data_IF_465136872322
#
_entry.id   IF_465136872322
#
_cell.length_a   1.000
_cell.length_b   1.000
_cell.length_c   1.000
_cell.angle_alpha   90.00
_cell.angle_beta   90.00
_cell.angle_gamma   90.00
#
_symmetry.space_group_name_H-M   'P 1'
#
loop_
_entity.id
_entity.type
_entity.pdbx_description
1 polymer ?
#
# COMPACT_ATOMS: atom_id res chain seq x y z
N UNK A 1 31.39 -20.48 15.08
CA UNK A 1 31.66 -19.14 16.39
C UNK A 1 30.86 -17.65 15.61
N UNK A 2 31.05 -17.58 14.06
CA UNK A 2 30.75 -15.91 14.14
C UNK A 2 29.44 -15.55 13.73
N UNK A 3 28.38 -16.90 13.77
CA UNK A 3 27.46 -16.45 13.71
C UNK A 3 26.74 -15.80 14.91
N UNK A 4 27.47 -16.13 15.67
CA UNK A 4 26.60 -15.83 17.47
C UNK A 4 26.71 -14.39 17.62
N UNK A 5 28.15 -14.04 16.92
CA UNK A 5 28.35 -12.30 17.03
C UNK A 5 27.17 -11.33 16.71
N UNK A 6 26.91 -11.91 15.53
CA UNK A 6 26.36 -10.87 14.76
C UNK A 6 24.82 -10.86 15.15
N UNK A 7 24.36 -12.05 15.78
CA UNK A 7 22.76 -11.91 16.81
C UNK A 7 22.87 -10.93 18.02
N UNK A 8 24.12 -10.79 18.23
CA UNK A 8 24.09 -9.64 19.41
C UNK A 8 24.44 -8.58 19.26
N UNK A 9 24.59 -8.46 18.17
CA UNK A 9 24.47 -6.83 17.48
C UNK A 9 23.77 -6.26 17.36
N UNK A 10 22.42 -6.84 16.72
CA UNK A 10 20.91 -6.15 16.13
C UNK A 10 19.97 -6.95 17.53
N UNK A 11 20.91 -6.78 19.02
CA UNK A 11 20.00 -7.12 20.07
C UNK A 11 20.13 -5.98 21.04
N UNK A 12 19.02 -4.84 20.94
CA UNK A 12 18.97 -3.59 21.00
C UNK A 12 19.68 -3.15 22.38
N UNK A 13 20.77 -4.30 22.82
CA UNK A 13 22.09 -3.99 24.24
C UNK A 13 23.20 -2.82 23.88
N UNK A 14 23.38 -2.61 22.99
CA UNK A 14 24.03 -1.56 22.32
C UNK A 14 23.76 -0.17 22.92
N UNK A 15 22.74 -0.07 22.13
CA UNK A 15 21.85 0.77 22.18
C UNK A 15 22.05 1.45 23.68
N UNK A 16 21.70 0.42 24.91
CA UNK A 16 21.74 0.63 25.78
C UNK A 16 22.68 1.02 26.94
N UNK A 17 23.93 0.50 26.04
CA UNK A 17 25.67 0.66 26.90
C UNK A 17 25.77 1.81 26.29
N UNK A 18 25.82 2.44 25.34
CA UNK A 18 25.93 4.36 24.88
C UNK A 18 25.57 4.67 25.87
N UNK A 19 23.93 4.60 25.94
CA UNK A 19 22.66 5.61 27.27
C UNK A 19 23.57 5.42 28.36
N UNK A 20 23.97 4.27 29.23
CA UNK A 20 24.52 4.45 30.80
C UNK A 20 25.44 4.66 30.52
N UNK A 21 26.62 4.83 29.36
CA UNK A 21 28.13 5.74 29.36
C UNK A 21 27.83 7.03 29.35
N UNK A 22 27.13 7.79 28.74
CA UNK A 22 26.90 8.82 28.66
C UNK A 22 25.97 9.49 30.07
N UNK A 23 24.92 8.60 30.94
CA UNK A 23 24.62 9.00 32.22
C UNK A 23 25.35 8.69 33.26
N UNK A 24 26.79 7.77 33.12
CA UNK A 24 28.03 8.00 34.18
C UNK A 24 28.94 9.29 33.74
N UNK A 25 29.12 9.76 32.48
CA UNK A 25 30.17 10.31 32.30
C UNK A 25 29.52 11.76 33.13
N UNK A 26 27.85 12.34 32.97
CA UNK A 26 27.21 13.00 33.44
C UNK A 26 27.27 13.19 35.06
N UNK A 27 26.88 11.54 35.55
CA UNK A 27 27.12 11.36 36.94
C UNK A 27 28.35 12.33 37.42
N UNK A 28 29.67 11.54 36.54
CA UNK A 28 31.33 11.90 37.38
C UNK A 28 30.95 13.32 37.39
N UNK A 29 30.43 14.48 35.95
CA UNK A 29 31.03 15.56 36.01
C UNK A 29 30.13 16.50 37.04
N UNK A 30 28.69 15.98 37.31
CA UNK A 30 28.01 16.28 38.49
C UNK A 30 28.47 16.30 39.75
N UNK A 31 29.09 15.04 39.94
CA UNK A 31 29.53 15.31 41.51
C UNK A 31 30.68 15.90 41.48
N UNK A 32 31.93 16.36 40.78
CA UNK A 32 33.15 17.23 40.86
C UNK A 32 31.99 18.68 41.07
N UNK A 33 31.16 19.18 40.46
CA UNK A 33 31.13 20.34 40.38
C UNK A 33 30.18 20.69 41.92
N UNK A 34 29.74 19.62 42.78
CA UNK A 34 28.50 19.62 43.61
C UNK A 34 28.55 19.69 45.69
N UNK A 35 29.48 20.58 45.37
CA UNK A 35 30.00 21.78 46.96
C UNK A 35 28.78 22.76 47.02
N UNK A 36 28.17 23.85 46.34
CA UNK A 36 27.52 24.56 46.36
C UNK A 36 26.09 24.31 46.09
N UNK A 37 25.11 25.07 47.02
CA UNK A 37 23.92 24.76 46.84
C UNK A 37 23.04 25.79 45.33
N UNK A 38 24.14 26.43 44.54
CA UNK A 38 23.41 26.62 43.40
C UNK A 38 23.62 25.85 42.58
N UNK A 39 24.70 24.99 42.08
CA UNK A 39 25.01 23.54 41.82
C UNK A 39 24.04 22.37 41.68
N UNK A 40 23.38 22.59 43.00
CA UNK A 40 22.67 21.48 43.02
C UNK A 40 21.18 21.89 42.00
N UNK A 41 20.64 23.07 41.95
CA UNK A 41 19.47 23.45 41.16
C UNK A 41 20.29 23.26 39.21
N UNK A 42 21.36 23.91 38.94
CA UNK A 42 22.04 23.47 37.67
C UNK A 42 21.73 21.96 37.55
N UNK A 43 22.00 21.36 38.18
CA UNK A 43 22.28 19.79 38.20
C UNK A 43 20.76 19.33 38.03
N UNK A 44 19.39 19.70 38.30
CA UNK A 44 18.17 19.58 38.18
C UNK A 44 17.61 19.85 37.12
N UNK A 45 18.21 21.28 36.45
CA UNK A 45 18.30 21.81 35.32
C UNK A 45 18.76 21.34 34.36
N UNK A 46 20.01 20.33 34.48
CA UNK A 46 20.18 19.89 32.86
C UNK A 46 19.67 18.54 33.21
N UNK A 47 19.37 17.62 34.03
CA UNK A 47 18.40 16.45 33.98
C UNK A 47 17.13 16.60 33.25
N UNK A 48 16.23 17.84 34.10
CA UNK A 48 15.52 18.00 33.06
C UNK A 48 15.45 18.27 31.49
N UNK A 49 16.47 19.41 31.22
CA UNK A 49 16.42 19.49 30.42
C UNK A 49 16.72 18.56 28.92
N UNK A 50 18.15 17.32 30.11
CA UNK A 50 18.39 15.75 28.86
C UNK A 50 16.89 15.01 28.51
N UNK A 51 16.18 14.75 29.77
CA UNK A 51 14.65 14.64 29.67
C UNK A 51 13.63 14.70 28.63
N UNK A 52 13.45 16.26 28.73
CA UNK A 52 12.52 16.94 27.91
C UNK A 52 13.04 16.76 26.23
N UNK A 53 14.61 16.93 26.38
CA UNK A 53 15.12 16.26 24.67
C UNK A 53 15.14 14.83 24.25
N UNK A 54 15.49 14.02 25.40
CA UNK A 54 15.67 12.70 25.31
C UNK A 54 14.38 12.12 25.07
N UNK A 55 13.06 12.94 25.78
CA UNK A 55 11.60 12.25 25.07
C UNK A 55 11.28 12.95 23.78
N UNK A 56 11.16 14.13 23.49
CA UNK A 56 11.14 14.77 21.92
C UNK A 56 12.27 13.91 20.69
N UNK A 57 13.32 13.99 21.10
CA UNK A 57 14.26 12.97 20.10
C UNK A 57 13.65 11.53 20.25
N UNK A 58 13.06 10.78 21.34
CA UNK A 58 12.49 9.59 21.38
C UNK A 58 11.08 9.51 20.77
N UNK A 59 10.35 10.53 21.07
CA UNK A 59 8.77 10.60 20.06
C UNK A 59 8.98 11.36 18.57
N UNK A 60 10.55 11.82 18.37
CA UNK A 60 10.35 12.20 16.62
C UNK A 60 10.92 10.87 16.66
N UNK A 61 11.63 9.47 16.75
CA UNK A 61 12.40 8.70 16.62
C UNK A 61 11.24 8.04 16.22
N UNK A 62 10.54 7.91 17.04
CA UNK A 62 9.09 7.13 17.22
C UNK A 62 7.73 7.04 15.65
N UNK A 63 8.10 8.80 15.73
CA UNK A 63 7.82 8.84 14.54
C UNK A 63 8.15 8.73 13.25
N UNK A 64 9.59 8.80 13.25
CA UNK A 64 9.87 8.99 12.31
C UNK A 64 10.52 7.26 11.80
N UNK A 65 10.53 6.19 12.39
CA UNK A 65 10.89 4.98 12.56
C UNK A 65 9.22 3.63 12.54
N UNK A 66 7.97 4.88 13.21
CA UNK A 66 7.22 4.15 12.83
C UNK A 66 6.73 4.29 10.76
N UNK A 67 7.08 5.45 10.19
CA UNK A 67 7.15 5.19 8.96
C UNK A 67 8.22 4.82 8.34
N UNK A 68 9.36 4.67 8.42
CA UNK A 68 10.37 4.02 7.90
C UNK A 68 10.31 2.46 8.38
N UNK A 69 9.88 2.03 9.46
CA UNK A 69 10.38 0.74 10.07
C UNK A 69 8.51 0.17 9.39
N UNK A 70 7.27 0.87 9.13
CA UNK A 70 6.48 0.35 8.52
C UNK A 70 6.20 0.16 7.08
N UNK A 71 7.60 1.04 6.70
CA UNK A 71 7.99 0.75 5.35
C UNK A 71 9.28 -0.23 5.18
N UNK A 72 9.75 -0.40 5.85
CA UNK A 72 10.57 -1.91 5.92
C UNK A 72 9.74 -3.37 6.26
N UNK A 73 8.78 -3.23 6.69
CA UNK A 73 7.99 -4.35 7.56
C UNK A 73 6.81 -3.85 6.38
N UNK A 74 6.45 -3.19 6.03
CA UNK A 74 5.42 -3.38 4.83
C UNK A 74 6.02 -3.80 3.55
N UNK A 75 7.61 -4.17 3.16
CA UNK A 75 8.63 -4.93 2.34
C UNK A 75 8.29 -6.75 2.98
N UNK A 76 7.66 -7.02 3.93
CA UNK A 76 8.14 -8.08 4.30
C UNK A 76 6.52 -8.18 5.26
N UNK A 77 5.75 -7.72 5.00
CA UNK A 77 4.27 -7.50 5.99
C UNK A 77 2.98 -6.67 5.55
N UNK A 78 2.79 -6.02 4.23
CA UNK A 78 1.61 -5.86 3.81
C UNK A 78 1.22 -7.62 4.13
N UNK A 79 0.64 -7.45 4.86
CA UNK A 79 -0.32 -9.16 4.76
C UNK A 79 -1.53 -8.99 3.15
N UNK A 80 -0.37 -9.45 2.20
CA UNK A 80 -1.30 -9.25 1.51
C UNK A 80 -2.51 -10.37 1.55
N UNK A 81 -3.61 -9.23 1.21
CA UNK A 81 -5.29 -10.04 1.61
C UNK A 81 -4.62 -11.45 1.01
N UNK A 82 -5.27 -12.39 1.95
CA UNK A 82 -5.02 -13.92 1.74
C UNK A 82 -5.63 -14.03 0.41
N UNK A 83 -4.42 -14.45 -0.55
CA UNK A 83 -4.49 -14.76 -2.12
C UNK A 83 -4.89 -16.11 -1.92
N UNK A 84 -6.25 -16.21 -1.92
CA UNK A 84 -7.00 -17.85 -2.32
C UNK A 84 -6.64 -18.11 -3.48
N UNK A 85 -6.09 -19.53 -3.18
CA UNK A 85 -5.96 -20.07 -4.69
C UNK A 85 -7.38 -20.93 -5.19
N UNK A 86 -7.32 -20.84 -6.41
CA UNK A 86 -8.50 -20.97 -6.65
C UNK A 86 -7.92 -22.03 -8.01
N UNK A 87 -6.85 -22.90 -7.71
CA UNK A 87 -6.28 -24.07 -8.58
C UNK A 87 -7.70 -25.07 -9.35
N UNK A 88 -8.42 -25.09 -8.46
CA UNK A 88 -9.82 -25.81 -9.20
C UNK A 88 -10.01 -25.29 -9.78
N UNK A 89 -10.68 -24.09 -9.94
CA UNK A 89 -11.67 -22.81 -10.57
C UNK A 89 -10.65 -22.68 -12.29
N UNK A 90 -9.59 -22.44 -11.49
CA UNK A 90 -8.65 -22.40 -12.73
C UNK A 90 -8.52 -24.02 -13.70
N UNK A 91 -8.26 -24.77 -13.38
CA UNK A 91 -8.41 -25.97 -14.08
C UNK A 91 -9.39 -26.26 -14.67
N UNK A 92 -10.99 -25.51 -14.17
CA UNK A 92 -12.12 -25.96 -14.92
C UNK A 92 -11.78 -25.18 -15.94
N UNK A 93 -11.33 -24.01 -16.52
CA UNK A 93 -11.18 -22.81 -17.34
C UNK A 93 -10.14 -23.28 -18.19
N UNK A 94 -9.11 -24.32 -17.76
CA UNK A 94 -8.23 -24.36 -18.43
C UNK A 94 -8.95 -25.82 -19.50
N UNK A 95 -9.67 -26.33 -18.69
CA UNK A 95 -10.94 -27.81 -19.57
C UNK A 95 -11.57 -27.30 -19.94
N UNK A 96 -12.11 -25.85 -20.12
CA UNK A 96 -13.44 -25.37 -21.17
C UNK A 96 -14.76 -25.93 -20.45
N UNK A 97 -14.48 -26.15 -19.23
CA UNK A 97 -15.95 -26.30 -18.15
C UNK A 97 -16.07 -24.92 -18.02
N UNK A 98 -16.56 -23.95 -19.06
CA UNK A 98 -17.11 -22.71 -18.40
C UNK A 98 -17.89 -22.66 -17.76
N UNK A 99 -19.32 -23.58 -17.41
CA UNK A 99 -20.48 -23.50 -16.27
C UNK A 99 -20.03 -23.93 -15.43
N UNK A 100 -19.10 -24.41 -15.06
CA UNK A 100 -18.49 -25.42 -13.73
C UNK A 100 -17.63 -23.81 -13.44
N UNK A 101 -16.53 -23.68 -14.03
CA UNK A 101 -16.13 -22.79 -13.70
C UNK A 101 -16.92 -21.28 -13.13
N UNK A 102 -18.05 -21.14 -13.86
CA UNK A 102 -18.71 -19.93 -13.64
C UNK A 102 -19.41 -19.75 -12.05
N UNK A 103 -19.99 -21.26 -12.06
CA UNK A 103 -20.41 -21.60 -10.19
C UNK A 103 -19.60 -21.72 -9.82
N UNK A 104 -18.56 -22.17 -9.78
CA UNK A 104 -17.07 -22.03 -9.04
C UNK A 104 -16.60 -20.73 -8.43
N UNK A 105 -16.67 -19.89 -9.35
CA UNK A 105 -16.19 -18.28 -9.12
C UNK A 105 -17.25 -17.51 -8.51
N UNK A 106 -18.92 -17.51 -8.50
CA UNK A 106 -19.86 -17.25 -7.98
C UNK A 106 -20.21 -17.86 -6.49
N UNK A 107 -19.68 -19.20 -6.51
CA UNK A 107 -19.02 -19.83 -4.79
C UNK A 107 -18.08 -19.06 -4.32
N UNK A 108 -17.01 -18.31 -4.96
CA UNK A 108 -15.59 -17.77 -4.17
C UNK A 108 -16.37 -16.31 -3.77
N UNK A 109 -17.13 -15.54 -4.81
CA UNK A 109 -17.78 -14.60 -4.32
C UNK A 109 -18.31 -14.62 -3.43
N UNK A 110 -19.19 -15.49 -2.90
CA UNK A 110 -19.95 -15.77 -1.84
C UNK A 110 -19.24 -16.12 -0.61
N UNK A 111 -17.98 -16.62 -0.53
CA UNK A 111 -17.28 -17.15 0.63
C UNK A 111 -16.17 -15.82 0.77
N UNK A 112 -15.89 -14.65 -0.14
CA UNK A 112 -15.12 -13.95 -0.26
C UNK A 112 -15.96 -12.55 0.11
N UNK A 113 -16.84 -11.95 0.47
CA UNK A 113 -17.51 -10.79 -0.40
C UNK A 113 -16.28 -9.49 0.01
N UNK A 114 -16.60 -9.11 -1.04
CA UNK A 114 -15.47 -7.57 -0.88
C UNK A 114 -13.89 -8.23 -1.42
N UNK A 115 -13.50 -9.34 -1.43
CA UNK A 115 -12.24 -9.86 -1.91
C UNK A 115 -11.74 -8.89 -3.19
N UNK A 116 -10.78 -7.75 -3.30
CA UNK A 116 -10.38 -7.18 -4.80
C UNK A 116 -9.71 -8.04 -5.30
N UNK A 117 -9.38 -9.09 -5.04
CA UNK A 117 -8.29 -9.83 -5.84
C UNK A 117 -9.13 -11.27 -6.44
N UNK A 118 -10.52 -11.47 -5.72
CA UNK A 118 -11.05 -12.61 -6.42
C UNK A 118 -12.18 -11.61 -7.31
N UNK A 119 -12.99 -10.63 -7.44
CA UNK A 119 -13.33 -9.47 -7.98
C UNK A 119 -12.67 -9.56 -9.30
N UNK A 120 -11.06 -9.27 -9.13
CA UNK A 120 -10.21 -9.05 -10.52
C UNK A 120 -10.40 -10.52 -10.95
N UNK A 121 -9.98 -11.31 -10.23
CA UNK A 121 -10.32 -12.82 -11.24
C UNK A 121 -11.66 -13.13 -11.44
N UNK A 122 -12.73 -12.85 -11.51
CA UNK A 122 -14.24 -12.74 -12.27
C UNK A 122 -14.36 -12.38 -13.37
N UNK A 123 -14.03 -10.49 -12.82
CA UNK A 123 -13.69 -9.95 -14.46
C UNK A 123 -12.94 -10.41 -15.12
N UNK A 124 -11.67 -10.90 -14.88
CA UNK A 124 -10.46 -11.63 -16.06
C UNK A 124 -11.43 -12.98 -16.53
N UNK A 125 -11.90 -13.76 -15.57
CA UNK A 125 -12.99 -15.02 -16.45
C UNK A 125 -13.48 -13.97 -17.57
N UNK A 126 -14.68 -13.28 -16.74
CA UNK A 126 -15.39 -13.01 -17.95
C UNK A 126 -15.00 -12.27 -19.33
N UNK A 127 -14.21 -11.54 -19.05
CA UNK A 127 -13.18 -10.42 -20.15
C UNK A 127 -12.64 -11.36 -21.00
N UNK A 128 -12.21 -12.95 -20.58
CA UNK A 128 -11.46 -13.65 -21.44
C UNK A 128 -12.08 -14.91 -21.98
N UNK A 129 -12.81 -15.61 -21.14
CA UNK A 129 -13.36 -17.02 -21.73
C UNK A 129 -14.44 -16.79 -21.87
N UNK A 130 -15.52 -15.82 -21.19
CA UNK A 130 -17.15 -15.28 -21.53
C UNK A 130 -17.30 -14.57 -22.38
N UNK A 131 -16.13 -13.68 -22.73
CA UNK A 131 -16.40 -12.77 -23.94
C UNK A 131 -17.69 -11.73 -23.33
N UNK A 132 -17.84 -11.47 -22.12
CA UNK A 132 -18.96 -10.23 -21.72
C UNK A 132 -18.19 -9.37 -20.92
N UNK A 133 -17.91 -8.52 -21.91
CA UNK A 133 -17.19 -7.09 -21.23
C UNK A 133 -18.20 -6.41 -20.01
N UNK A 134 -19.75 -6.84 -20.17
CA UNK A 134 -20.41 -5.51 -19.48
C UNK A 134 -20.30 -6.47 -18.24
N UNK A 135 -20.32 -7.96 -18.00
CA UNK A 135 -19.87 -7.97 -16.56
C UNK A 135 -18.86 -7.82 -16.01
N UNK A 136 -17.46 -8.38 -17.03
CA UNK A 136 -16.75 -7.85 -16.55
C UNK A 136 -16.35 -6.19 -15.98
N UNK A 137 -16.54 -5.48 -16.60
CA UNK A 137 -17.02 -3.99 -15.99
C UNK A 137 -17.48 -4.15 -14.59
N UNK A 138 -19.05 -4.72 -14.66
CA UNK A 138 -18.84 -4.46 -13.27
C UNK A 138 -18.52 -4.92 -12.27
N UNK A 139 -17.43 -6.17 -12.36
CA UNK A 139 -16.74 -6.21 -11.41
C UNK A 139 -15.26 -5.35 -11.25
N UNK A 140 -14.75 -5.00 -12.38
CA UNK A 140 -14.06 -3.78 -11.98
C UNK A 140 -14.47 -2.38 -11.27
N UNK A 141 -15.59 -2.14 -11.74
CA UNK A 141 -16.35 -0.74 -10.91
C UNK A 141 -16.37 -1.24 -9.51
N UNK A 142 -16.73 -2.24 -9.29
CA UNK A 142 -16.75 -2.81 -8.01
C UNK A 142 -14.99 -2.97 -7.01
N UNK A 143 -14.73 -3.25 -7.91
CA UNK A 143 -12.80 -3.40 -7.30
C UNK A 143 -12.77 -1.56 -6.95
N UNK A 144 -12.64 -1.35 -7.81
CA UNK A 144 -12.83 1.00 -7.59
C UNK A 144 -13.22 1.08 -6.23
N UNK A 145 -14.22 0.82 -6.33
CA UNK A 145 -15.19 1.34 -5.22
C UNK A 145 -15.75 0.79 -3.51
N UNK A 146 -13.89 -0.30 -4.32
CA UNK A 146 -13.47 -0.63 -2.42
C UNK A 146 -12.23 -0.42 -1.91
N UNK A 147 -12.34 0.25 -0.55
CA UNK A 147 -11.77 1.02 0.30
C UNK A 147 -10.54 0.24 0.31
N UNK A 148 -10.82 -1.27 0.61
CA UNK A 148 -9.77 -1.77 0.74
C UNK A 148 -8.87 -2.97 -0.46
N UNK A 149 -9.21 -2.12 -1.23
CA UNK A 149 -8.36 -2.94 -2.74
C UNK A 149 -7.08 -2.37 -2.79
N UNK A 150 -6.41 -1.51 -2.31
CA UNK A 150 -5.36 -1.54 -2.28
C UNK A 150 -4.79 -0.05 -3.93
N UNK A 151 -3.80 0.40 -3.60
CA UNK A 151 -3.69 1.36 -4.46
C UNK A 151 -3.65 0.78 -5.87
N UNK A 152 -2.57 -0.70 -5.93
CA UNK A 152 -2.09 -1.27 -7.28
C UNK A 152 -3.64 -1.86 -8.03
N UNK A 153 -4.38 -2.74 -7.28
CA UNK A 153 -5.91 -2.89 -7.62
C UNK A 153 -6.56 -2.08 -8.11
N UNK A 154 -6.73 -1.30 -7.44
CA UNK A 154 -7.70 -0.19 -7.67
C UNK A 154 -7.23 0.51 -9.37
N UNK A 155 -5.58 1.06 -9.51
CA UNK A 155 -5.39 1.53 -10.33
C UNK A 155 -5.11 0.39 -11.76
N UNK A 156 -5.26 -0.68 -11.31
CA UNK A 156 -5.36 -2.10 -12.57
C UNK A 156 -6.31 -1.95 -12.90
N UNK A 157 -7.87 -1.74 -12.25
CA UNK A 157 -8.94 -1.85 -11.97
C UNK A 157 -9.48 -0.71 -13.17
N UNK A 158 -9.02 0.90 -12.40
CA UNK A 158 -9.43 1.73 -13.16
C UNK A 158 -8.91 1.66 -14.74
N UNK A 159 -7.49 1.07 -15.07
CA UNK A 159 -6.85 1.26 -16.19
C UNK A 159 -8.31 0.14 -17.17
N UNK A 160 -8.23 -1.35 -16.81
CA UNK A 160 -9.21 -2.32 -17.27
C UNK A 160 -10.90 -1.34 -17.94
N UNK A 161 -11.10 -0.63 -16.58
CA UNK A 161 -12.52 0.26 -17.18
C UNK A 161 -12.25 0.92 -18.42
N UNK A 162 -10.70 1.78 -18.44
CA UNK A 162 -10.77 2.32 -19.69
C UNK A 162 -10.99 2.08 -21.15
N UNK A 163 -10.27 0.44 -20.96
CA UNK A 163 -9.97 -0.26 -22.13
C UNK A 163 -10.92 -1.31 -22.37
N UNK A 164 -12.44 -1.08 -21.34
CA UNK A 164 -13.44 -1.78 -21.90
C UNK A 164 -14.18 -1.17 -22.43
N UNK A 165 -14.14 0.52 -22.45
CA UNK A 165 -15.22 1.63 -22.85
C UNK A 165 -14.66 2.20 -24.09
N UNK A 166 -12.96 2.07 -24.30
CA UNK A 166 -12.66 2.64 -25.50
C UNK A 166 -12.38 1.44 -26.41
N UNK A 167 -12.58 -0.29 -25.91
CA UNK A 167 -12.47 -1.54 -26.80
C UNK A 167 -13.82 -2.07 -27.09
N UNK A 168 -14.05 -2.78 -26.54
CA UNK A 168 -15.28 -3.50 -26.65
C UNK A 168 -16.54 -3.24 -26.85
N UNK A 169 -16.79 -2.31 -25.61
CA UNK A 169 -17.82 -1.31 -25.22
C UNK A 169 -18.15 -0.27 -26.28
N UNK A 170 -17.00 0.31 -26.84
CA UNK A 170 -17.29 1.22 -27.92
C UNK A 170 -18.10 2.92 -27.41
N UNK A 171 -17.65 3.03 -26.19
CA UNK A 171 -18.46 4.21 -25.40
C UNK A 171 -17.31 5.42 -25.10
N UNK A 172 -17.20 5.81 -25.73
CA UNK A 172 -16.19 7.25 -26.13
C UNK A 172 -16.68 8.07 -24.80
N UNK A 173 -17.63 8.32 -24.72
CA UNK A 173 -18.41 9.06 -23.65
C UNK A 173 -18.08 8.33 -21.76
N UNK A 174 -18.26 7.57 -22.03
CA UNK A 174 -17.77 7.00 -20.60
C UNK A 174 -16.41 6.73 -20.21
N UNK A 175 -15.49 6.55 -21.75
CA UNK A 175 -14.00 6.11 -21.71
C UNK A 175 -13.12 7.47 -21.38
N UNK A 176 -14.10 8.57 -21.86
CA UNK A 176 -13.39 10.22 -21.14
C UNK A 176 -13.97 10.37 -19.99
N UNK A 177 -14.77 10.19 -19.35
CA UNK A 177 -15.06 9.93 -17.89
C UNK A 177 -13.94 9.05 -17.34
N UNK A 178 -14.11 7.75 -17.85
CA UNK A 178 -12.98 6.89 -16.71
C UNK A 178 -11.88 7.70 -16.92
N UNK A 179 -10.99 7.86 -17.99
CA UNK A 179 -9.64 8.67 -18.26
C UNK A 179 -9.48 9.50 -16.97
N UNK A 180 -10.33 10.68 -16.62
CA UNK A 180 -10.36 11.96 -16.11
C UNK A 180 -10.16 11.06 -14.52
N UNK A 181 -11.34 10.15 -14.39
CA UNK A 181 -11.01 9.38 -12.82
C UNK A 181 -9.84 8.61 -12.83
N UNK A 182 -8.92 7.98 -13.57
CA UNK A 182 -8.07 7.63 -13.67
C UNK A 182 -6.74 8.32 -13.44
N UNK A 183 -6.84 9.93 -13.90
CA UNK A 183 -6.10 10.64 -14.02
C UNK A 183 -6.15 11.32 -12.33
N UNK A 184 -7.12 11.83 -12.02
CA UNK A 184 -7.80 12.19 -10.77
C UNK A 184 -7.32 11.16 -9.35
N UNK A 185 -7.59 9.97 -9.47
CA UNK A 185 -6.89 8.74 -8.48
C UNK A 185 -5.69 8.66 -9.03
N UNK A 186 -4.53 8.72 -9.73
CA UNK A 186 -3.25 8.08 -9.90
C UNK A 186 -2.73 9.33 -10.38
N UNK A 187 -2.35 10.55 -10.29
CA UNK A 187 -1.87 12.01 -10.97
C UNK A 187 -0.61 11.22 -11.59
N UNK A 188 0.50 10.79 -10.50
CA UNK A 188 1.40 10.24 -10.87
C UNK A 188 2.07 9.27 -11.51
N UNK A 189 1.30 8.21 -12.04
CA UNK A 189 1.35 7.40 -12.42
C UNK A 189 1.64 6.93 -14.31
N UNK A 190 2.11 6.15 -14.87
CA UNK A 190 2.75 6.23 -16.06
C UNK A 190 0.87 6.37 -16.69
N UNK A 191 0.11 5.37 -15.86
CA UNK A 191 -1.10 5.12 -16.82
C UNK A 191 -1.92 6.71 -16.56
N UNK A 192 -2.07 6.63 -15.71
CA UNK A 192 -2.22 8.89 -15.54
C UNK A 192 -1.79 9.51 -16.83
N UNK A 193 -0.40 9.59 -17.48
CA UNK A 193 0.33 10.33 -18.34
C UNK A 193 -0.54 9.89 -19.55
N UNK A 194 -0.22 8.46 -20.16
CA UNK A 194 -1.38 7.41 -21.10
C UNK A 194 -2.83 8.17 -20.93
N UNK A 195 -3.06 8.47 -19.58
CA UNK A 195 -4.75 8.69 -19.77
C UNK A 195 -4.42 10.00 -20.40
N UNK A 196 -3.99 10.90 -19.95
CA UNK A 196 -3.77 12.54 -20.66
C UNK A 196 -3.61 12.88 -22.02
N UNK A 197 -2.96 11.91 -22.82
CA UNK A 197 -2.73 11.98 -23.76
C UNK A 197 -3.52 11.45 -25.15
N UNK A 198 -4.61 10.06 -24.32
CA UNK A 198 -5.63 9.22 -24.91
C UNK A 198 -6.98 10.63 -24.80
N UNK A 199 -7.16 11.06 -23.96
CA UNK A 199 -8.05 11.91 -23.26
C UNK A 199 -8.00 13.56 -24.55
N UNK A 200 -6.77 13.65 -24.39
CA UNK A 200 -6.55 15.01 -25.59
C UNK A 200 -6.74 14.57 -27.23
N UNK A 201 -6.56 13.38 -27.51
CA UNK A 201 -7.09 12.61 -28.74
C UNK A 201 -8.47 12.69 -28.71
N UNK A 202 -8.96 12.10 -28.23
CA UNK A 202 -10.31 11.75 -27.90
C UNK A 202 -10.81 13.84 -27.94
N UNK A 203 -10.95 13.88 -27.54
CA UNK A 203 -11.38 15.84 -27.49
C UNK A 203 -10.84 16.18 -28.60
N UNK A 204 -9.94 16.33 -29.39
CA UNK A 204 -9.62 16.40 -31.04
C UNK A 204 -10.47 15.73 -31.70
N UNK A 205 -10.43 14.66 -31.76
CA UNK A 205 -11.18 13.79 -32.53
C UNK A 205 -12.88 14.11 -32.67
N UNK A 206 -13.08 14.51 -31.45
CA UNK A 206 -14.64 14.99 -31.36
C UNK A 206 -15.05 16.55 -32.11
N UNK A 207 -14.26 18.01 -31.53
CA UNK A 207 -13.87 18.64 -32.29
C UNK A 207 -13.94 18.65 -33.77
N UNK A 208 -13.10 18.02 -34.43
CA UNK A 208 -13.27 17.86 -35.80
C UNK A 208 -14.62 17.04 -36.59
N UNK A 209 -15.22 16.46 -35.72
CA UNK A 209 -16.70 15.59 -36.03
C UNK A 209 -18.17 16.13 -35.75
N UNK A 210 -18.04 17.74 -35.21
CA UNK A 210 -18.94 18.93 -35.09
C UNK A 210 -18.88 19.56 -35.88
#
# INVERSE_FOLDING_TARGET
MARHFDELRDSGLFGGLTLMGAAAVVMLFVGALGSSWLGRWAVLVVLLVGFLVGSLLHRAILRASGGAARRLLALDGETTPYKPTFSDIETREVRGDLAGAEAAWAGALRRHPGNAYVLMRVAEFHLRLKRDPVAALRHFEAIRALPTAGRELGRYAAQKIVDLHLGPLADEGKAMVALRRLIDAFPDSREAAEARMALARLKAARVRSD
#
